data_IF_414340182907
#
_entry.id   IF_414340182907
#
_cell.length_a   1.000
_cell.length_b   1.000
_cell.length_c   1.000
_cell.angle_alpha   90.00
_cell.angle_beta   90.00
_cell.angle_gamma   90.00
#
_symmetry.space_group_name_H-M   'P 1'
#
loop_
_entity.id
_entity.type
_entity.pdbx_description
1 polymer ?
#
# COMPACT_ATOMS: atom_id res chain seq x y z
N UNK A 1 7.86 -5.52 8.04
CA UNK A 1 6.13 -4.81 8.25
C UNK A 1 6.41 -3.84 7.14
N UNK A 2 5.30 -3.01 6.32
CA UNK A 2 4.97 -1.64 5.50
C UNK A 2 3.80 -0.79 6.63
N UNK A 3 4.34 0.22 6.08
CA UNK A 3 3.14 1.60 6.62
C UNK A 3 3.74 2.59 4.97
N UNK A 4 2.48 3.82 5.01
CA UNK A 4 1.85 4.31 4.12
C UNK A 4 1.66 5.72 5.01
N UNK A 5 2.40 6.54 4.99
CA UNK A 5 1.29 8.08 4.93
C UNK A 5 0.56 8.32 4.11
N UNK A 6 -0.60 8.37 4.26
CA UNK A 6 -1.68 8.95 3.58
C UNK A 6 -2.58 9.58 3.65
N UNK A 7 -3.16 10.12 3.22
CA UNK A 7 -4.77 10.45 3.20
C UNK A 7 -5.84 10.35 1.74
N UNK A 8 -7.06 10.41 1.94
CA UNK A 8 -8.04 10.59 0.79
C UNK A 8 -7.83 12.11 0.35
N UNK A 9 -7.86 12.80 -0.32
CA UNK A 9 -8.32 14.41 -1.09
C UNK A 9 -9.66 14.25 -1.67
N UNK A 10 -9.72 13.70 -2.40
CA UNK A 10 -11.88 13.75 -3.16
C UNK A 10 -11.70 11.93 -2.78
N UNK A 11 -12.71 11.25 -2.28
CA UNK A 11 -12.94 10.10 -2.10
C UNK A 11 -13.92 9.40 -3.48
N UNK A 12 -14.19 8.62 -3.69
CA UNK A 12 -15.64 7.96 -4.74
C UNK A 12 -16.75 8.89 -4.68
N UNK A 13 -17.19 8.91 -5.72
CA UNK A 13 -18.71 9.54 -5.40
C UNK A 13 -19.77 8.96 -4.24
N UNK A 14 -20.14 9.10 -2.82
CA UNK A 14 -21.08 8.83 -2.37
C UNK A 14 -20.23 8.39 -0.93
N UNK A 15 -19.06 8.74 -1.12
CA UNK A 15 -18.17 7.99 -0.22
C UNK A 15 -17.73 8.72 0.61
N UNK A 16 -16.75 8.42 1.90
CA UNK A 16 -16.22 9.63 3.01
C UNK A 16 -14.67 9.11 2.97
N UNK A 17 -14.46 7.83 2.20
CA UNK A 17 -13.40 7.23 2.28
C UNK A 17 -13.17 6.49 1.12
N UNK A 18 -11.48 5.83 0.73
CA UNK A 18 -10.82 5.38 -0.51
C UNK A 18 -10.51 4.19 0.17
N UNK A 19 -10.63 2.65 -0.76
CA UNK A 19 -10.09 2.34 -0.54
C UNK A 19 -8.58 1.53 -1.61
N UNK A 20 -7.62 1.38 -0.75
CA UNK A 20 -6.38 1.08 -2.16
C UNK A 20 -6.28 -0.96 -1.61
N UNK A 21 -7.09 -1.23 -2.72
CA UNK A 21 -6.79 -2.65 -2.56
C UNK A 21 -5.54 -3.52 -2.45
N UNK A 22 -4.23 -3.37 -2.36
CA UNK A 22 -3.62 -3.41 -2.30
C UNK A 22 -2.42 -2.91 -1.92
N UNK A 23 -1.38 -2.48 -1.00
CA UNK A 23 -0.39 -2.30 -0.06
C UNK A 23 0.24 -3.50 0.05
N UNK A 24 1.86 -3.13 -0.88
CA UNK A 24 1.90 -4.63 -0.63
C UNK A 24 4.09 -4.54 -1.19
N UNK A 25 4.55 -5.19 -0.85
CA UNK A 25 6.05 -5.86 -0.86
C UNK A 25 6.07 -6.86 -1.63
N UNK A 26 6.36 -6.93 -2.94
CA UNK A 26 6.62 -7.81 -3.99
C UNK A 26 7.43 -7.41 -4.85
N UNK A 27 7.79 -9.37 -5.09
CA UNK A 27 8.58 -9.01 -6.43
C UNK A 27 8.61 -8.20 -7.49
N UNK A 28 9.56 -7.39 -8.20
CA UNK A 28 9.87 -6.84 -9.21
C UNK A 28 9.85 -7.37 -10.50
N UNK A 29 10.12 -8.50 -10.42
CA UNK A 29 10.47 -8.98 -11.41
C UNK A 29 9.47 -10.56 -11.49
N UNK A 30 8.67 -11.39 -12.86
CA UNK A 30 7.77 -11.98 -12.86
C UNK A 30 8.41 -13.58 -12.13
N UNK A 31 7.45 -13.84 -11.06
CA UNK A 31 5.70 -13.85 -11.33
C UNK A 31 5.18 -12.49 -10.60
N UNK A 32 5.72 -11.53 -9.91
CA UNK A 32 5.35 -10.39 -9.49
C UNK A 32 4.32 -11.01 -7.83
N UNK A 33 5.43 -12.17 -7.17
CA UNK A 33 4.77 -12.55 -5.82
C UNK A 33 4.87 -11.65 -4.81
N UNK A 34 3.58 -11.69 -3.98
CA UNK A 34 3.72 -10.25 -2.92
C UNK A 34 4.34 -11.41 -1.71
N UNK A 35 5.18 -10.33 -0.77
CA UNK A 35 5.76 -10.85 0.47
C UNK A 35 4.99 -10.39 1.30
N UNK A 36 4.12 -9.17 1.94
CA UNK A 36 3.30 -8.78 2.59
C UNK A 36 2.49 -7.90 1.41
N UNK A 37 1.29 -8.00 1.78
CA UNK A 37 0.14 -7.72 1.33
C UNK A 37 -1.19 -7.46 2.49
N UNK A 38 -2.02 -6.09 1.87
CA UNK A 38 -2.96 -5.99 2.05
C UNK A 38 -4.04 -4.70 1.63
N UNK A 39 -4.86 -4.34 2.27
CA UNK A 39 -5.54 -3.27 1.67
C UNK A 39 -5.71 -2.21 2.82
N UNK A 40 -5.95 -1.21 2.59
CA UNK A 40 -6.15 0.01 3.23
C UNK A 40 -7.18 1.11 3.16
N UNK A 41 -8.24 1.28 4.20
CA UNK A 41 -9.06 2.39 3.78
C UNK A 41 -8.49 3.63 4.42
N UNK A 42 -8.20 4.81 3.44
CA UNK A 42 -7.87 5.72 4.01
C UNK A 42 -9.11 7.21 4.40
N UNK A 43 -9.03 8.01 4.93
CA UNK A 43 -9.58 8.97 5.42
C UNK A 43 -9.11 10.41 4.83
N UNK A 44 -9.68 11.46 5.21
CA UNK A 44 -9.52 12.59 4.96
C UNK A 44 -8.44 13.05 5.53
N UNK A 45 -8.14 12.95 7.36
CA UNK A 45 -6.97 12.88 7.80
C UNK A 45 -5.66 12.03 7.71
N UNK A 46 -4.29 12.99 7.45
CA UNK A 46 -3.39 12.18 7.18
C UNK A 46 -3.00 10.73 8.14
N UNK A 47 -3.11 9.91 7.56
CA UNK A 47 -3.01 8.75 8.56
C UNK A 47 -1.51 7.69 8.48
N UNK A 48 -0.92 7.03 9.36
CA UNK A 48 -0.15 6.13 9.10
C UNK A 48 -0.61 4.58 8.97
N UNK A 49 -0.61 4.03 7.57
CA UNK A 49 -1.60 3.17 7.52
C UNK A 49 -0.45 1.88 7.42
N UNK A 50 -0.68 1.37 8.13
CA UNK A 50 0.21 -0.69 8.29
C UNK A 50 -0.74 -1.41 7.40
N UNK A 51 0.61 -2.03 6.90
CA UNK A 51 0.59 -3.73 6.38
C UNK A 51 1.72 -4.24 7.04
N UNK A 52 0.96 -5.65 7.74
CA UNK A 52 1.69 -6.63 8.78
C UNK A 52 1.42 -7.55 7.76
N UNK A 53 2.78 -8.53 8.00
CA UNK A 53 3.01 -9.76 7.45
C UNK A 53 4.29 -10.44 7.44
N UNK A 54 4.55 -11.55 7.56
CA UNK A 54 6.02 -12.17 7.55
C UNK A 54 6.76 -12.58 6.40
N UNK A 55 7.84 -12.47 5.75
CA UNK A 55 8.15 -12.68 4.52
C UNK A 55 8.36 -14.63 4.94
N UNK A 56 7.58 -15.61 4.07
CA UNK A 56 7.94 -16.94 4.53
C UNK A 56 9.36 -17.38 3.76
N UNK A 57 10.09 -16.42 3.08
CA UNK A 57 11.68 -17.07 2.30
C UNK A 57 12.60 -15.45 2.48
N UNK A 58 13.74 -15.89 2.57
CA UNK A 58 14.63 -14.68 2.80
C UNK A 58 14.39 -14.23 0.80
N UNK A 59 14.98 -12.78 0.49
CA UNK A 59 15.16 -12.71 -0.94
C UNK A 59 16.55 -11.81 -0.93
N UNK A 60 17.53 -11.49 -2.19
CA UNK A 60 18.19 -11.35 -2.35
C UNK A 60 17.68 -9.38 -2.51
N UNK A 61 18.98 -8.66 -1.93
CA UNK A 61 18.76 -7.37 -2.05
C UNK A 61 18.26 -6.90 -3.54
N UNK A 62 17.96 -6.12 -3.96
CA UNK A 62 17.18 -5.08 -5.04
C UNK A 62 15.88 -6.37 -5.91
N UNK A 63 15.33 -7.04 -5.01
CA UNK A 63 14.53 -8.49 -6.23
C UNK A 63 12.79 -8.00 -5.47
N UNK A 64 13.11 -6.92 -4.22
CA UNK A 64 11.23 -6.99 -4.21
C UNK A 64 11.06 -4.85 -4.14
N UNK A 65 10.31 -4.76 -4.26
CA UNK A 65 9.66 -3.39 -3.75
C UNK A 65 8.72 -3.36 -3.40
N UNK A 66 8.03 -2.02 -2.66
CA UNK A 66 6.93 -1.15 -2.16
C UNK A 66 6.02 -0.98 -3.38
N UNK A 67 5.17 -1.77 -3.47
CA UNK A 67 4.20 -1.31 -4.93
C UNK A 67 2.28 -0.75 -3.97
N UNK A 68 2.16 0.11 -4.57
CA UNK A 68 0.62 0.48 -4.20
C UNK A 68 -0.54 0.86 -5.19
N UNK A 69 -1.55 0.01 -5.37
CA UNK A 69 -2.64 -0.07 -6.53
C UNK A 69 -3.67 0.55 -6.12
N UNK A 70 -3.12 1.27 -7.05
CA UNK A 70 -4.28 2.81 -7.14
C UNK A 70 -5.36 2.76 -8.16
N UNK A 71 -5.91 1.90 -8.94
CA UNK A 71 -6.56 2.16 -9.55
C UNK A 71 -7.88 0.87 -9.21
N UNK A 72 -8.74 1.89 -7.98
CA UNK A 72 -9.75 1.10 -7.33
C UNK A 72 -11.06 1.30 -7.65
N UNK A 73 -11.31 3.47 -7.94
CA UNK A 73 -12.12 4.12 -8.16
C UNK A 73 -11.60 5.64 -8.62
N UNK A 74 -12.22 6.05 -9.10
CA UNK A 74 -12.47 7.73 -9.58
C UNK A 74 -12.25 8.59 -8.38
N UNK A 75 -10.79 8.87 -7.48
CA UNK A 75 -10.72 9.45 -6.54
C UNK A 75 -9.32 9.92 -6.73
N UNK A 76 -8.63 11.21 -5.32
CA UNK A 76 -8.01 11.88 -5.29
C UNK A 76 -7.06 11.21 -4.25
N UNK A 77 -6.07 10.92 -4.32
CA UNK A 77 -5.05 10.45 -3.13
C UNK A 77 -3.70 10.79 -2.89
N UNK A 78 -3.56 11.80 -1.46
CA UNK A 78 -2.12 12.13 -0.89
C UNK A 78 -1.39 10.86 -0.40
N UNK A 79 -0.04 10.96 -1.36
CA UNK A 79 0.88 10.28 -0.48
C UNK A 79 1.79 10.82 -0.13
N UNK A 80 1.97 10.24 1.39
CA UNK A 80 3.64 10.80 1.81
C UNK A 80 4.36 9.62 1.79
N UNK A 81 5.30 9.59 2.58
CA UNK A 81 6.58 8.69 2.53
C UNK A 81 5.97 7.43 2.82
N UNK A 82 6.56 5.88 2.37
CA UNK A 82 6.55 4.91 2.50
C UNK A 82 7.75 4.17 3.33
N UNK A 83 7.36 3.96 4.41
CA UNK A 83 8.36 2.93 5.38
C UNK A 83 8.13 1.27 5.40
N UNK A 84 9.24 1.33 5.68
CA UNK A 84 9.84 -0.71 5.60
C UNK A 84 10.40 -0.85 7.11
N UNK A 85 9.60 -1.48 7.74
CA UNK A 85 10.22 -2.05 9.03
C UNK A 85 10.70 -3.63 9.46
N UNK A 86 11.53 -3.93 9.78
CA UNK A 86 11.74 -4.71 10.28
C UNK A 86 11.18 -5.97 11.41
#
# INVERSE_FOLDING_TARGET
MLAVWARVETPPEGQTTARLPAVMIQQNAAPYSPVISGGVNLTSEWKLHFVTGTSPVDRPNGNAGVTIHLANANQTIDLGPAFVFN
#
